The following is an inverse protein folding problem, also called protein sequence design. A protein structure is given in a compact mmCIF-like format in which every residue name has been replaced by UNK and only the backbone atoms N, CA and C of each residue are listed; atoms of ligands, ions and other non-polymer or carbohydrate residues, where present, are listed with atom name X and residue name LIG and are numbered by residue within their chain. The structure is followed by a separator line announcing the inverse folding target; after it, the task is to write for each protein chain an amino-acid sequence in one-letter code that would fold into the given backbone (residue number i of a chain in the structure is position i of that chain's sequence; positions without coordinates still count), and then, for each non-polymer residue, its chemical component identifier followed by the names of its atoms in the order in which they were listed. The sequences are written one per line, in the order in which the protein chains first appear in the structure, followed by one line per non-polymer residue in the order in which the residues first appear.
data_IF_242709598778
#
_entry.id   IF_242709598778
#
_cell.length_a   1.000
_cell.length_b   1.000
_cell.length_c   1.000
_cell.angle_alpha   90.00
_cell.angle_beta   90.00
_cell.angle_gamma   90.00
#
_symmetry.space_group_name_H-M   'P 1'
#
loop_
_entity.id
_entity.type
_entity.pdbx_description
1 polymer ?
#
# COMPACT_ATOMS: atom_id res chain seq x y z
N UNK A 1 -12.65 -1.39 -27.61
CA UNK A 1 -12.49 -1.23 -26.26
C UNK A 1 -12.85 0.27 -25.59
N UNK A 2 -12.59 1.70 -26.16
CA UNK A 2 -13.12 2.36 -26.04
C UNK A 2 -14.42 3.08 -26.04
N UNK A 3 -14.63 3.06 -27.30
CA UNK A 3 -16.13 3.18 -27.41
C UNK A 3 -16.99 2.52 -26.45
N UNK A 4 -16.75 0.62 -26.32
CA UNK A 4 -17.73 0.37 -25.03
C UNK A 4 -17.48 1.01 -24.03
N UNK A 5 -16.62 1.29 -23.67
CA UNK A 5 -15.91 2.19 -22.37
C UNK A 5 -16.89 3.54 -22.29
N UNK A 6 -16.56 4.05 -23.39
CA UNK A 6 -17.77 5.02 -23.31
C UNK A 6 -19.14 5.53 -23.31
N UNK A 7 -19.67 4.48 -24.23
CA UNK A 7 -21.30 3.79 -23.79
C UNK A 7 -21.57 3.52 -22.73
N UNK A 8 -20.21 2.72 -21.69
CA UNK A 8 -20.70 2.16 -20.66
C UNK A 8 -20.74 3.13 -19.80
N UNK A 9 -19.91 4.19 -19.75
CA UNK A 9 -20.07 5.32 -18.70
C UNK A 9 -21.07 6.14 -18.95
N UNK A 10 -21.93 6.55 -20.08
CA UNK A 10 -22.63 6.97 -20.79
C UNK A 10 -23.87 6.32 -19.71
N UNK A 11 -24.62 5.32 -20.48
CA UNK A 11 -25.23 4.47 -19.89
C UNK A 11 -25.29 4.05 -18.09
N UNK A 12 -24.20 3.94 -17.50
CA UNK A 12 -24.05 3.96 -16.53
C UNK A 12 -24.53 5.50 -15.56
N UNK A 13 -23.95 6.43 -16.15
CA UNK A 13 -24.71 7.23 -15.67
C UNK A 13 -26.06 7.98 -15.69
N UNK A 14 -26.54 7.44 -16.94
CA UNK A 14 -28.01 7.87 -17.50
C UNK A 14 -28.79 6.54 -16.57
N UNK A 15 -28.52 5.47 -16.56
CA UNK A 15 -29.46 4.43 -16.24
C UNK A 15 -28.97 3.66 -14.30
N UNK A 16 -27.69 3.49 -14.59
CA UNK A 16 -27.32 3.06 -13.22
C UNK A 16 -27.36 3.85 -12.01
N UNK A 17 -26.43 5.01 -12.15
CA UNK A 17 -26.33 6.44 -11.25
C UNK A 17 -27.39 6.29 -10.49
N UNK A 18 -28.39 6.68 -11.21
CA UNK A 18 -29.67 7.04 -10.62
C UNK A 18 -30.35 6.12 -9.62
N UNK A 19 -30.21 4.64 -10.02
CA UNK A 19 -30.85 3.87 -9.03
C UNK A 19 -29.67 3.50 -7.68
N UNK A 20 -28.31 3.51 -8.33
CA UNK A 20 -27.49 3.14 -7.19
C UNK A 20 -27.68 4.61 -6.02
N UNK A 21 -28.24 5.46 -6.41
CA UNK A 21 -28.54 6.76 -5.64
C UNK A 21 -28.91 6.43 -4.33
N UNK A 22 -28.91 5.32 -3.33
CA UNK A 22 -29.27 5.10 -2.01
C UNK A 22 -28.54 4.89 -1.30
N UNK A 23 -28.51 6.19 -0.52
CA UNK A 23 -27.80 6.61 0.57
C UNK A 23 -26.22 6.20 0.69
N UNK A 24 -25.31 5.85 0.76
CA UNK A 24 -23.96 6.44 0.53
C UNK A 24 -23.20 6.16 -0.70
N UNK A 25 -23.76 6.26 -1.43
CA UNK A 25 -23.30 6.08 -3.18
C UNK A 25 -23.89 7.50 -4.16
N UNK A 26 -24.91 8.42 -3.36
CA UNK A 26 -25.26 9.33 -3.82
C UNK A 26 -24.80 11.09 -3.22
N UNK A 27 -24.49 10.57 -1.48
CA UNK A 27 -23.56 11.52 -0.76
C UNK A 27 -22.64 11.76 -1.56
N UNK A 28 -22.28 13.02 -0.99
CA UNK A 28 -20.99 13.80 -1.61
C UNK A 28 -20.00 12.56 -0.31
N UNK A 29 -19.09 12.61 -0.98
CA UNK A 29 -18.07 11.20 -0.49
C UNK A 29 -16.84 11.89 0.95
N UNK A 30 -17.24 13.55 0.95
CA UNK A 30 -17.02 14.19 1.53
C UNK A 30 -18.21 14.31 2.91
N UNK A 31 -19.57 14.04 2.66
CA UNK A 31 -20.53 14.54 3.74
C UNK A 31 -20.05 13.59 5.44
N UNK A 32 -19.75 14.71 5.66
CA UNK A 32 -19.84 14.08 7.36
C UNK A 32 -20.69 13.05 8.34
N UNK A 33 -21.88 13.66 6.95
CA UNK A 33 -23.22 13.21 8.15
C UNK A 33 -23.38 11.25 7.26
N UNK A 34 -22.32 10.92 6.65
CA UNK A 34 -22.17 9.37 6.24
C UNK A 34 -21.75 8.60 7.21
N UNK A 35 -22.87 7.38 7.79
CA UNK A 35 -22.69 6.31 8.42
C UNK A 35 -21.10 6.15 8.82
N UNK A 36 -20.14 5.91 7.53
CA UNK A 36 -19.09 4.98 7.48
C UNK A 36 -18.29 6.30 8.24
N UNK A 37 -18.50 7.46 9.02
CA UNK A 37 -17.42 8.56 9.06
C UNK A 37 -17.26 8.60 10.91
N UNK A 38 -18.83 8.25 11.19
CA UNK A 38 -19.28 8.51 12.78
C UNK A 38 -19.00 6.75 13.43
N UNK A 39 -18.87 5.28 12.72
CA UNK A 39 -19.37 4.44 12.91
C UNK A 39 -18.00 3.78 13.74
N UNK A 40 -18.02 3.24 15.43
CA UNK A 40 -17.14 2.96 16.07
C UNK A 40 -16.66 1.53 16.05
N UNK A 41 -17.73 0.61 15.45
CA UNK A 41 -17.29 -0.86 15.65
C UNK A 41 -16.41 -1.28 15.31
N UNK A 42 -15.49 -2.40 15.76
CA UNK A 42 -14.18 -2.95 15.39
C UNK A 42 -14.34 -3.65 14.11
N UNK A 43 -15.63 -4.44 13.50
CA UNK A 43 -15.56 -4.79 12.26
C UNK A 43 -16.70 -3.95 11.47
N UNK A 44 -16.56 -2.54 11.53
CA UNK A 44 -16.32 -1.69 10.57
C UNK A 44 -16.89 -1.96 8.83
N UNK A 45 -17.80 -1.40 7.99
CA UNK A 45 -17.32 -1.54 6.71
C UNK A 45 -16.37 -0.91 5.93
N UNK A 46 -15.72 0.17 6.76
CA UNK A 46 -14.70 1.04 6.15
C UNK A 46 -13.07 0.42 6.63
N UNK A 47 -13.07 -0.10 7.56
CA UNK A 47 -11.60 -0.52 8.42
C UNK A 47 -11.15 0.66 9.07
N UNK A 48 -11.94 1.25 9.94
CA UNK A 48 -11.62 2.45 10.60
C UNK A 48 -10.18 2.62 11.21
N UNK A 49 -9.80 1.29 11.68
CA UNK A 49 -8.41 1.06 12.76
C UNK A 49 -7.15 1.10 11.24
N UNK A 50 -7.72 0.10 9.68
CA UNK A 50 -6.51 0.94 8.68
C UNK A 50 -6.73 2.35 8.24
N UNK A 51 -7.63 2.99 8.36
CA UNK A 51 -7.76 4.45 8.32
C UNK A 51 -7.09 5.26 8.90
N UNK A 52 -7.09 4.63 10.60
CA UNK A 52 -5.86 5.65 11.35
C UNK A 52 -4.89 5.12 11.04
N UNK A 53 -4.19 4.10 10.62
CA UNK A 53 -2.58 3.92 9.99
C UNK A 53 -2.65 4.56 9.10
N UNK A 54 -3.41 4.42 7.99
CA UNK A 54 -3.07 5.83 6.70
C UNK A 54 -3.57 7.07 6.85
N UNK A 55 -3.70 7.65 8.13
CA UNK A 55 -3.99 8.91 8.52
C UNK A 55 -3.08 9.33 9.22
N UNK A 56 -2.32 8.48 9.90
CA UNK A 56 -1.37 8.58 11.45
C UNK A 56 0.03 8.47 11.03
N UNK A 57 0.96 7.45 10.41
CA UNK A 57 2.46 6.92 10.03
C UNK A 57 2.13 5.78 9.83
N UNK A 58 1.26 5.44 8.86
CA UNK A 58 1.54 3.93 8.38
C UNK A 58 0.89 4.06 7.00
N UNK A 59 1.55 3.96 5.61
CA UNK A 59 1.14 3.68 4.41
C UNK A 59 0.09 4.96 3.94
N UNK A 60 0.82 6.17 3.60
CA UNK A 60 0.21 7.45 2.42
C UNK A 60 0.52 6.65 0.99
N UNK A 61 0.85 5.40 0.95
CA UNK A 61 0.49 4.55 0.20
C UNK A 61 -1.09 4.24 -0.60
N UNK A 62 -1.38 5.53 -0.77
CA UNK A 62 -2.50 5.90 -1.61
C UNK A 62 -2.61 5.33 -3.05
N UNK A 63 -3.58 4.47 -3.32
CA UNK A 63 -3.31 4.48 -4.79
C UNK A 63 -4.28 5.67 -5.57
N UNK A 64 -3.35 6.35 -6.22
CA UNK A 64 -3.49 7.19 -6.61
C UNK A 64 -3.62 7.31 -8.58
N UNK A 65 -4.24 8.05 -9.16
CA UNK A 65 -4.15 8.60 -10.29
C UNK A 65 -2.57 8.56 -11.08
N UNK A 66 -2.07 8.21 -12.24
CA UNK A 66 -1.20 8.20 -12.56
C UNK A 66 -0.76 9.46 -12.91
N UNK A 67 0.52 9.81 -13.36
CA UNK A 67 0.56 11.86 -14.10
C UNK A 67 0.07 11.58 -15.11
N UNK A 68 -0.09 12.97 -15.44
CA UNK A 68 -0.75 13.13 -16.62
C UNK A 68 0.04 12.84 -18.34
N UNK A 69 1.36 12.51 -18.08
CA UNK A 69 1.77 11.79 -19.44
C UNK A 69 1.85 10.56 -19.46
N UNK A 70 1.12 9.88 -18.03
CA UNK A 70 1.23 7.98 -18.23
C UNK A 70 -0.48 7.38 -18.54
N UNK A 71 -0.59 6.27 -18.90
CA UNK A 71 -1.95 5.38 -19.27
C UNK A 71 -1.73 5.01 -17.35
N UNK A 72 -3.06 6.19 -16.93
CA UNK A 72 -3.44 5.45 -15.85
C UNK A 72 -5.10 4.64 -16.26
N UNK A 73 -4.94 3.74 -14.99
CA UNK A 73 -6.44 2.82 -14.63
C UNK A 73 -6.93 3.96 -13.72
N UNK A 74 -6.44 4.58 -12.76
CA UNK A 74 -6.83 5.20 -11.31
C UNK A 74 -7.68 6.87 -12.19
N UNK A 75 -8.31 7.34 -11.49
CA UNK A 75 -8.90 8.49 -11.97
C UNK A 75 -7.66 9.55 -11.23
N UNK A 76 -7.36 10.51 -11.86
CA UNK A 76 -6.63 11.65 -11.54
C UNK A 76 -6.88 12.26 -10.16
N UNK A 77 -8.26 12.12 -10.33
CA UNK A 77 -9.30 13.14 -8.98
C UNK A 77 -8.80 12.58 -7.94
N UNK A 78 -8.20 11.45 -7.96
CA UNK A 78 -7.99 10.49 -6.55
C UNK A 78 -6.20 10.96 -6.30
N UNK A 79 -6.33 12.09 -5.46
CA UNK A 79 -4.89 12.49 -5.57
C UNK A 79 -4.69 12.40 -3.87
N UNK A 80 -3.51 12.49 -2.72
CA UNK A 80 -3.12 12.06 -1.89
C UNK A 80 -3.97 13.36 -0.97
N UNK A 81 -3.95 14.59 -1.18
CA UNK A 81 -4.95 15.61 -0.97
C UNK A 81 -6.73 15.02 -0.59
N UNK A 82 -7.31 14.63 -1.86
CA UNK A 82 -7.95 13.76 -2.09
C UNK A 82 -9.09 12.83 -0.14
N UNK A 83 -7.38 11.87 -0.05
CA UNK A 83 -7.31 10.90 0.91
C UNK A 83 -7.49 11.62 2.31
N UNK A 84 -6.40 12.49 2.35
CA UNK A 84 -6.13 13.52 3.37
C UNK A 84 -7.64 14.34 4.06
N UNK A 85 -8.54 14.73 2.94
CA UNK A 85 -9.52 15.51 3.39
C UNK A 85 -10.46 14.39 3.67
N UNK A 86 -10.62 13.20 3.32
CA UNK A 86 -11.16 11.87 4.08
C UNK A 86 -10.63 11.73 5.55
N UNK A 87 -9.34 11.87 6.23
CA UNK A 87 -8.95 11.66 7.18
C UNK A 87 -9.56 12.72 8.16
N UNK A 88 -9.67 14.00 7.37
CA UNK A 88 -10.57 14.95 8.72
C UNK A 88 -11.69 14.38 9.25
N UNK A 89 -12.52 13.65 8.41
CA UNK A 89 -14.02 13.13 8.33
C UNK A 89 -14.02 12.20 9.44
N UNK A 90 -12.79 10.74 8.66
CA UNK A 90 -12.96 9.95 9.92
C UNK A 90 -12.41 10.77 11.32
N UNK A 91 -11.28 11.44 11.78
CA UNK A 91 -10.87 11.32 12.82
C UNK A 91 -11.06 13.29 12.75
N UNK A 92 -11.86 13.86 12.76
CA UNK A 92 -12.10 15.14 13.37
C UNK A 92 -11.51 15.40 14.41
N UNK A 93 -11.19 16.95 14.49
CA UNK A 93 -10.52 17.26 15.89
C UNK A 93 -11.17 17.02 17.15
N UNK A 94 -10.38 16.63 18.24
CA UNK A 94 -10.53 16.45 19.90
C UNK A 94 -10.91 17.83 20.50
N UNK A 95 -11.39 17.58 21.62
CA UNK A 95 -11.68 18.46 22.31
C UNK A 95 -10.42 19.10 22.92
N UNK A 96 -9.50 18.58 22.96
CA UNK A 96 -8.28 19.47 23.17
C UNK A 96 -7.64 19.52 21.80
N UNK A 97 -7.49 19.71 20.94
CA UNK A 97 -6.96 19.84 19.79
C UNK A 97 -5.86 18.87 19.22
N UNK A 98 -6.02 17.53 19.96
CA UNK A 98 -5.86 16.28 19.25
C UNK A 98 -5.97 16.53 17.71
N UNK A 99 -5.42 15.63 16.51
CA UNK A 99 -5.23 15.34 15.35
C UNK A 99 -5.60 14.13 14.55
N UNK A 100 -5.05 14.29 13.46
CA UNK A 100 -4.54 13.12 13.04
C UNK A 100 -2.98 13.05 12.37
N UNK A 101 -2.01 12.22 12.48
CA UNK A 101 -0.93 12.66 11.95
C UNK A 101 -0.34 13.16 10.74
N UNK A 102 -1.15 12.61 9.98
CA UNK A 102 -0.81 13.51 8.49
C UNK A 102 -1.02 15.17 8.44
N UNK A 103 -2.29 15.40 9.09
CA UNK A 103 -2.89 17.52 9.47
C UNK A 103 -1.39 17.97 10.61
N UNK A 104 -0.50 16.77 11.08
CA UNK A 104 0.40 17.76 11.93
C UNK A 104 1.86 17.16 11.08
N UNK A 105 1.92 16.90 9.59
CA UNK A 105 3.42 16.57 9.24
C UNK A 105 3.44 15.47 8.85
N UNK A 106 3.18 14.40 9.65
CA UNK A 106 3.31 12.61 9.48
C UNK A 106 2.89 12.37 8.46
N UNK A 107 3.30 12.77 7.13
CA UNK A 107 3.53 12.29 5.63
C UNK A 107 4.38 11.17 5.16
N UNK A 108 4.00 10.41 4.33
CA UNK A 108 5.01 9.76 3.31
C UNK A 108 6.14 10.34 3.20
N UNK A 109 6.91 11.33 2.93
CA UNK A 109 7.94 12.20 3.00
C UNK A 109 8.46 12.03 4.33
N UNK A 110 7.94 11.72 5.42
CA UNK A 110 8.63 12.26 6.69
C UNK A 110 8.86 10.53 6.94
N UNK A 111 8.10 10.06 6.63
CA UNK A 111 8.23 8.62 6.61
C UNK A 111 9.78 8.02 5.97
N UNK A 112 9.76 8.71 4.54
CA UNK A 112 10.90 8.08 4.12
C UNK A 112 12.08 8.91 4.50
N UNK A 113 12.34 9.72 4.91
CA UNK A 113 13.29 11.06 5.37
C UNK A 113 13.54 10.07 6.96
N UNK A 114 12.98 9.57 7.59
CA UNK A 114 13.26 8.21 8.85
C UNK A 114 13.63 7.27 8.21
N UNK A 115 13.16 6.51 7.55
CA UNK A 115 13.82 5.74 7.18
C UNK A 115 14.01 5.49 5.99
N UNK A 116 14.61 6.09 5.53
CA UNK A 116 15.39 5.91 4.08
C UNK A 116 14.72 6.11 2.88
N UNK A 117 13.24 5.45 3.05
CA UNK A 117 12.38 5.40 2.07
C UNK A 117 12.81 4.32 1.31
N UNK A 118 13.17 4.34 -0.47
CA UNK A 118 13.83 3.50 -1.03
C UNK A 118 15.39 3.43 -1.29
N UNK A 119 16.32 3.99 -0.02
CA UNK A 119 17.58 3.58 0.43
C UNK A 119 17.91 4.01 1.79
N UNK A 120 17.73 2.57 2.55
CA UNK A 120 17.59 2.79 3.94
C UNK A 120 18.96 1.98 4.24
N UNK A 121 20.09 3.51 4.33
CA UNK A 121 21.28 3.55 4.32
C UNK A 121 22.00 2.58 6.08
N UNK A 122 20.58 3.01 6.67
CA UNK A 122 21.44 2.61 8.40
C UNK A 122 21.15 0.79 8.58
N UNK A 123 20.11 0.12 7.65
CA UNK A 123 18.86 -0.67 7.84
C UNK A 123 20.06 -2.04 7.31
N UNK A 124 20.29 -3.12 8.11
CA UNK A 124 20.57 -3.82 8.11
C UNK A 124 20.00 -5.70 8.15
N UNK A 125 20.68 -6.98 8.09
CA UNK A 125 19.79 -8.46 8.00
C UNK A 125 18.16 -8.18 7.34
N UNK A 126 17.86 -7.66 6.17
CA UNK A 126 16.89 -6.80 5.75
C UNK A 126 17.03 -8.33 4.22
N UNK A 127 15.65 -9.03 4.27
CA UNK A 127 14.82 -9.38 3.39
C UNK A 127 13.84 -8.90 2.44
N UNK A 128 14.30 -8.04 1.44
CA UNK A 128 13.11 -7.66 0.51
C UNK A 128 12.36 -8.73 -0.09
N UNK A 129 11.12 -9.37 -0.22
CA UNK A 129 10.85 -10.03 -1.25
C UNK A 129 9.87 -9.69 -1.76
N UNK A 130 9.44 -9.73 -3.48
CA UNK A 130 8.27 -9.45 -3.83
C UNK A 130 7.96 -10.20 -5.03
N UNK A 131 6.61 -10.48 -5.16
CA UNK A 131 5.59 -10.91 -6.42
C UNK A 131 5.88 -10.04 -7.72
N UNK A 132 6.84 -10.63 -8.90
CA UNK A 132 6.64 -9.86 -9.86
C UNK A 132 5.48 -9.41 -10.66
N UNK A 133 4.26 -10.13 -10.45
CA UNK A 133 2.88 -10.04 -10.34
C UNK A 133 1.88 -8.99 -9.30
N UNK A 134 2.63 -8.66 -8.19
CA UNK A 134 2.32 -7.93 -7.27
C UNK A 134 1.91 -6.69 -7.55
N UNK A 135 0.63 -6.21 -7.33
CA UNK A 135 0.31 -4.78 -7.39
C UNK A 135 1.23 -3.63 -6.67
N UNK A 136 1.41 -4.62 -5.50
CA UNK A 136 2.32 -3.46 -4.16
C UNK A 136 3.69 -3.69 -4.67
N UNK A 137 4.54 -4.38 -5.05
CA UNK A 137 5.42 -4.07 -5.56
C UNK A 137 6.52 -2.68 -5.58
N UNK A 138 5.92 -2.06 -6.38
CA UNK A 138 5.75 -0.51 -6.95
C UNK A 138 5.61 0.70 -5.48
N UNK A 139 5.41 0.15 -4.71
CA UNK A 139 5.33 1.07 -3.34
C UNK A 139 6.83 0.56 -2.80
N UNK A 140 7.50 -0.44 -3.05
CA UNK A 140 8.66 -0.80 -1.97
C UNK A 140 10.09 -0.70 -2.88
N UNK A 141 11.04 -1.28 -2.22
CA UNK A 141 12.51 -1.13 -2.97
C UNK A 141 12.40 -2.00 -4.44
N UNK A 142 11.61 -2.80 -4.51
CA UNK A 142 11.76 -4.06 -6.11
C UNK A 142 10.52 -3.34 -7.05
N UNK A 143 10.58 -1.71 -6.60
CA UNK A 143 9.49 -0.96 -7.96
C UNK A 143 10.34 -0.41 -9.18
N UNK A 144 9.97 -1.47 -9.83
CA UNK A 144 10.17 -0.70 -11.39
C UNK A 144 10.41 0.42 -11.72
N UNK A 145 10.14 1.40 -11.17
CA UNK A 145 9.72 2.92 -11.57
C UNK A 145 10.51 3.55 -10.29
N UNK A 146 10.94 2.84 -9.51
CA UNK A 146 11.93 3.72 -8.52
C UNK A 146 13.23 4.49 -8.91
N UNK A 147 13.51 5.47 -8.67
CA UNK A 147 14.83 6.04 -9.69
C UNK A 147 16.22 5.20 -9.28
N UNK A 148 16.58 4.88 -10.55
CA UNK A 148 18.03 3.77 -10.62
C UNK A 148 17.76 2.26 -10.95
N UNK A 149 16.07 2.12 -10.68
CA UNK A 149 15.10 1.11 -10.96
C UNK A 149 15.31 0.04 -9.88
N UNK A 150 15.15 -0.78 -9.70
CA UNK A 150 14.48 -2.09 -8.79
C UNK A 150 15.58 -2.28 -7.64
N UNK A 151 15.92 -2.14 -6.51
CA UNK A 151 17.30 -2.22 -5.53
C UNK A 151 17.57 -3.75 -5.74
N UNK A 152 18.42 -3.99 -5.48
CA UNK A 152 19.59 -4.72 -6.29
C UNK A 152 20.35 -5.23 -4.57
N UNK A 153 20.42 -6.78 -4.51
CA UNK A 153 20.95 -7.00 -2.82
C UNK A 153 22.18 -6.09 -3.16
N UNK A 154 22.73 -5.72 -1.46
CA UNK A 154 24.41 -5.42 -0.88
C UNK A 154 24.84 -6.31 0.01
N UNK A 155 25.50 -6.97 -0.07
CA UNK A 155 26.47 -7.46 0.92
C UNK A 155 27.21 -7.10 1.72
N UNK A 156 27.20 -5.97 2.26
CA UNK A 156 28.27 -4.80 2.59
C UNK A 156 27.23 -4.66 3.66
N UNK A 157 25.59 -4.45 3.79
CA UNK A 157 24.55 -4.24 4.56
C UNK A 157 23.92 -5.36 4.87
N UNK A 158 24.19 -6.71 4.61
CA UNK A 158 23.37 -8.14 4.88
C UNK A 158 21.75 -7.54 4.06
N UNK A 159 21.64 -7.12 3.06
CA UNK A 159 20.53 -6.82 2.43
C UNK A 159 19.95 -7.79 1.27
N UNK A 160 19.27 -8.41 1.07
CA UNK A 160 18.87 -9.44 0.39
C UNK A 160 17.52 -9.21 -0.26
N UNK A 161 17.76 -9.30 -1.66
CA UNK A 161 16.51 -8.62 -2.64
C UNK A 161 16.19 -9.69 -2.98
N UNK A 162 14.74 -10.37 -3.20
CA UNK A 162 14.18 -11.14 -3.96
C UNK A 162 12.85 -10.92 -4.93
N UNK A 163 12.92 -11.22 -6.32
CA UNK A 163 11.73 -11.00 -7.08
C UNK A 163 11.35 -12.55 -7.74
N UNK A 164 9.96 -12.67 -7.06
CA UNK A 164 9.36 -13.95 -7.82
C UNK A 164 8.23 -13.30 -8.83
N UNK A 165 8.95 -13.53 -10.08
CA UNK A 165 8.27 -13.20 -11.58
C UNK A 165 6.88 -13.49 -11.63
N UNK A 166 6.71 -14.88 -11.17
CA UNK A 166 5.05 -15.10 -11.40
C UNK A 166 4.72 -14.89 -10.02
N UNK A 167 5.35 -14.75 -8.72
CA UNK A 167 4.68 -14.58 -7.54
C UNK A 167 3.52 -13.32 -7.65
N UNK A 168 2.68 -13.28 -6.65
CA UNK A 168 1.70 -12.00 -6.50
C UNK A 168 2.22 -11.75 -5.01
N UNK A 169 1.01 -11.50 -4.09
CA UNK A 169 1.39 -10.60 -2.81
C UNK A 169 1.78 -11.59 -2.26
N UNK A 170 2.75 -11.64 -1.48
CA UNK A 170 3.96 -12.55 -0.52
C UNK A 170 4.12 -13.63 -0.59
N UNK A 171 3.98 -14.52 -1.56
CA UNK A 171 3.76 -15.20 -2.15
C UNK A 171 4.63 -16.40 -1.82
N UNK A 172 5.66 -16.16 -1.79
CA UNK A 172 6.75 -16.85 -0.78
C UNK A 172 6.45 -17.24 0.89
N UNK A 173 5.30 -16.52 1.57
CA UNK A 173 5.05 -16.84 2.66
C UNK A 173 3.60 -17.56 3.05
N UNK A 174 3.50 -18.37 1.63
CA UNK A 174 2.38 -19.23 1.93
C UNK A 174 3.18 -20.80 1.72
N UNK A 175 2.84 -21.36 2.50
CA UNK A 175 2.94 -22.97 2.32
C UNK A 175 2.45 -23.67 1.20
N UNK A 176 1.47 -23.28 0.92
CA UNK A 176 0.72 -23.80 -0.58
C UNK A 176 0.66 -23.45 -1.77
N UNK A 177 1.42 -22.53 -1.69
CA UNK A 177 2.21 -21.49 -2.95
C UNK A 177 2.97 -21.96 -3.43
N UNK A 178 4.01 -21.93 -2.06
CA UNK A 178 5.21 -22.80 -2.37
C UNK A 178 5.69 -24.27 -2.54
N UNK A 179 4.51 -25.10 -2.42
CA UNK A 179 4.28 -26.50 -2.41
C UNK A 179 3.71 -27.04 -4.13
N UNK A 180 3.22 -25.97 -4.68
CA UNK A 180 2.49 -25.82 -6.20
C UNK A 180 3.49 -24.75 -6.99
N UNK A 181 4.45 -24.13 -6.38
CA UNK A 181 5.13 -23.78 -7.44
C UNK A 181 7.21 -23.67 -7.29
N UNK A 182 7.47 -24.12 -7.73
CA UNK A 182 8.57 -24.42 -7.27
C UNK A 182 9.47 -22.69 -7.48
N UNK A 183 9.64 -21.69 -8.03
CA UNK A 183 9.87 -20.45 -8.10
C UNK A 183 9.46 -19.46 -6.55
N UNK A 184 8.47 -19.15 -6.01
CA UNK A 184 8.02 -19.44 -4.55
C UNK A 184 8.76 -20.39 -3.88
N UNK A 185 8.86 -21.63 -4.16
CA UNK A 185 9.73 -22.75 -2.94
C UNK A 185 11.09 -22.01 -2.88
N UNK A 186 11.81 -22.06 -4.12
CA UNK A 186 13.54 -21.76 -4.38
C UNK A 186 13.70 -20.47 -3.60
N UNK A 187 12.70 -19.31 -3.64
CA UNK A 187 12.78 -18.29 -2.75
C UNK A 187 12.64 -18.31 -1.41
N UNK A 188 11.77 -18.55 -0.91
CA UNK A 188 11.19 -19.07 0.51
C UNK A 188 12.23 -19.82 1.38
N UNK A 189 12.92 -20.96 0.58
CA UNK A 189 14.03 -22.05 0.70
C UNK A 189 15.50 -21.06 1.00
N UNK A 190 15.57 -20.08 -0.49
CA UNK A 190 16.54 -19.07 -0.06
C UNK A 190 16.65 -17.99 1.61
N UNK A 191 15.36 -17.35 1.56
CA UNK A 191 15.37 -16.68 2.61
C UNK A 191 15.18 -17.35 4.09
N UNK A 192 14.88 -18.76 4.10
CA UNK A 192 14.94 -19.52 5.14
C UNK A 192 16.56 -20.46 5.72
N UNK A 193 17.44 -19.99 4.58
CA UNK A 193 18.66 -20.15 4.54
C UNK A 193 19.92 -19.05 4.97
N UNK A 194 18.98 -17.89 4.33
CA UNK A 194 19.52 -16.62 5.11
C UNK A 194 19.70 -16.24 6.48
N UNK A 195 18.10 -16.47 6.93
CA UNK A 195 18.08 -16.11 8.13
C UNK A 195 18.41 -17.01 9.16
N UNK A 196 18.47 -18.53 8.92
CA UNK A 196 19.40 -19.70 9.40
C UNK A 196 20.83 -18.92 9.84
N UNK A 197 21.15 -18.20 8.85
CA UNK A 197 22.70 -17.80 8.57
C UNK A 197 22.96 -16.98 9.93
N UNK A 198 21.72 -16.22 10.04
CA UNK A 198 21.70 -14.33 10.94
C UNK A 198 21.40 -15.21 12.22
N UNK A 199 20.80 -16.19 12.47
CA UNK A 199 20.38 -16.70 13.70
C UNK A 199 21.71 -17.20 14.40
N UNK A 200 22.57 -18.25 13.54
CA UNK A 200 23.89 -18.68 13.75
C UNK A 200 24.73 -17.68 13.93
N UNK A 201 24.83 -16.42 13.41
CA UNK A 201 25.92 -15.64 13.54
C UNK A 201 25.56 -14.62 14.74
N UNK A 202 24.26 -14.73 15.91
CA UNK A 202 23.84 -14.42 16.61
C UNK A 202 24.43 -14.58 18.35
N UNK A 203 25.33 -13.66 18.48
CA UNK A 203 26.30 -14.10 20.15
C UNK A 203 25.89 -15.05 21.24
N UNK A 204 24.42 -14.81 21.03
CA UNK A 204 23.65 -15.83 21.67
C UNK A 204 23.43 -17.19 21.44
N UNK A 205 23.69 -17.37 20.73
CA UNK A 205 23.95 -18.55 19.76
C UNK A 205 24.56 -20.08 20.11
N UNK A 206 24.61 -20.67 20.53
CA UNK A 206 25.19 -22.03 21.31
C UNK A 206 25.60 -23.34 20.33
#
# INVERSE_FOLDING_TARGET
MLRALYQYAEGFRREIAPILCLGAFCSNELDPTDSRYYQLLVENSIDRQMKWLQCNDLVGGYIVGAPTNETTLVSRLTTTEFFHKQCALYFPPGPNGEAFGASQGRTAEALNAYTGGWNPANARRIIYSSGGRDVWREMGVSAERRPGGPMKSNPEMDMVVHIIETGFHHSELSTLNAELNEEVRRTRDLEVAQICRWVQEWPGYL
#
